data_IF_630904861612
#
_entry.id   IF_630904861612
#
_cell.length_a   1.000
_cell.length_b   1.000
_cell.length_c   1.000
_cell.angle_alpha   90.00
_cell.angle_beta   90.00
_cell.angle_gamma   90.00
#
_symmetry.space_group_name_H-M   'P 1'
#
loop_
_entity.id
_entity.type
_entity.pdbx_description
1 polymer ?
#
# COMPACT_ATOMS: atom_id res chain seq x y z
N UNK A 1 -24.83 10.96 7.11
CA UNK A 1 -24.51 9.37 7.18
C UNK A 1 -23.55 9.43 7.88
N UNK A 2 -22.83 8.52 8.54
CA UNK A 2 -21.58 8.09 8.79
C UNK A 2 -20.74 7.97 8.15
N UNK A 3 -19.08 8.09 8.36
CA UNK A 3 -18.56 8.10 7.36
C UNK A 3 -17.34 6.40 7.46
N UNK A 4 -17.86 5.32 6.88
CA UNK A 4 -16.91 4.61 6.62
C UNK A 4 -16.18 4.44 7.04
N UNK A 5 -15.32 4.11 7.43
CA UNK A 5 -13.77 3.15 8.13
C UNK A 5 -13.54 2.10 7.67
N UNK A 6 -12.45 1.93 6.54
CA UNK A 6 -11.84 0.58 6.05
C UNK A 6 -10.17 0.45 6.12
N UNK A 7 -10.01 -0.33 6.75
CA UNK A 7 -8.63 -0.56 6.95
C UNK A 7 -7.92 -1.69 5.73
N UNK A 8 -6.98 -1.79 4.91
CA UNK A 8 -6.80 -3.08 3.92
C UNK A 8 -5.19 -3.09 3.90
N UNK A 9 -4.97 -4.65 4.21
CA UNK A 9 -3.78 -5.09 4.61
C UNK A 9 -3.45 -5.58 3.19
N UNK A 10 -2.46 -5.46 2.80
CA UNK A 10 -1.80 -5.73 1.84
C UNK A 10 -0.30 -6.69 2.69
N UNK A 11 -0.81 -7.60 1.56
CA UNK A 11 0.12 -9.30 2.33
C UNK A 11 1.12 -10.09 1.68
N UNK A 12 0.56 -9.89 0.14
CA UNK A 12 0.94 -10.61 -0.79
C UNK A 12 2.02 -9.94 -1.74
N UNK A 13 2.91 -10.97 -2.08
CA UNK A 13 4.44 -10.30 -3.09
C UNK A 13 4.13 -9.89 -4.07
N UNK A 14 2.94 -10.87 -5.33
CA UNK A 14 2.60 -10.32 -6.38
C UNK A 14 2.29 -8.71 -6.81
N UNK A 15 3.00 -8.05 -7.58
CA UNK A 15 3.09 -6.60 -8.36
C UNK A 15 1.95 -6.40 -8.74
N UNK A 16 0.92 -6.90 -9.06
CA UNK A 16 -0.36 -6.95 -9.87
C UNK A 16 -1.89 -6.83 -8.40
N UNK A 17 -1.24 -7.89 -7.52
CA UNK A 17 -2.25 -7.91 -6.41
C UNK A 17 -1.95 -6.67 -5.68
N UNK A 18 -0.74 -6.49 -5.22
CA UNK A 18 0.07 -4.88 -4.67
C UNK A 18 -0.88 -3.64 -5.21
N UNK A 19 -0.74 -3.97 -6.67
CA UNK A 19 -1.82 -2.43 -6.90
C UNK A 19 -3.04 -2.39 -7.01
N UNK A 20 -3.55 -3.68 -6.82
CA UNK A 20 -4.60 -3.80 -6.49
C UNK A 20 -5.63 -3.13 -5.51
N UNK A 21 -4.54 -3.37 -4.21
CA UNK A 21 -4.75 -3.04 -3.06
C UNK A 21 -4.53 -1.27 -2.87
N UNK A 22 -3.95 -0.84 -3.91
CA UNK A 22 -4.01 0.49 -3.49
C UNK A 22 -4.83 1.36 -4.75
N UNK A 23 -5.52 0.58 -5.64
CA UNK A 23 -6.75 1.45 -6.78
C UNK A 23 -7.92 0.98 -5.64
N UNK A 24 -7.67 -0.08 -5.07
CA UNK A 24 -8.92 -0.12 -4.61
C UNK A 24 -9.16 1.19 -2.88
N UNK A 25 -8.25 1.17 -2.34
CA UNK A 25 -8.06 2.46 -1.52
C UNK A 25 -8.68 3.65 -1.72
N UNK A 26 -7.76 3.91 -3.12
CA UNK A 26 -7.62 5.45 -3.91
C UNK A 26 -9.77 5.55 -4.29
N UNK A 27 -10.01 4.20 -4.69
CA UNK A 27 -11.39 3.99 -5.21
C UNK A 27 -12.77 4.35 -4.18
N UNK A 28 -12.20 4.00 -3.07
CA UNK A 28 -13.05 3.63 -1.63
C UNK A 28 -12.59 5.35 -1.22
N UNK A 29 -11.36 5.79 -1.21
CA UNK A 29 -11.50 7.23 -0.59
C UNK A 29 -12.21 8.20 -1.46
N UNK A 30 -12.41 8.24 -3.36
CA UNK A 30 -12.71 8.63 -3.66
C UNK A 30 -14.35 8.71 -3.61
N UNK A 31 -15.08 7.72 -3.06
CA UNK A 31 -16.33 7.38 -2.74
C UNK A 31 -16.79 8.02 -0.98
N UNK A 32 -15.78 8.79 -0.66
CA UNK A 32 -16.11 9.96 0.32
C UNK A 32 -15.98 8.69 2.22
N UNK A 33 -15.09 7.27 1.98
CA UNK A 33 -14.45 6.53 2.68
C UNK A 33 -13.26 6.96 3.68
N UNK A 34 -13.82 6.77 4.66
CA UNK A 34 -11.96 6.68 5.48
C UNK A 34 -10.90 5.24 5.07
N UNK A 35 -10.07 5.93 4.07
CA UNK A 35 -9.41 4.00 4.34
C UNK A 35 -8.07 4.53 4.52
N UNK A 36 -7.68 3.61 5.09
CA UNK A 36 -6.32 3.21 5.28
C UNK A 36 -5.55 1.64 4.76
N UNK A 37 -4.43 1.58 4.16
CA UNK A 37 -3.22 1.11 3.60
C UNK A 37 -2.45 0.84 4.76
N UNK A 38 -2.30 -0.81 5.35
CA UNK A 38 -1.59 -1.06 6.09
C UNK A 38 -0.68 -2.33 5.44
N UNK A 39 0.63 -2.31 5.43
CA UNK A 39 1.36 -2.82 4.27
C UNK A 39 2.30 -4.30 5.66
N UNK A 40 2.28 -5.22 5.10
CA UNK A 40 2.88 -6.05 5.64
C UNK A 40 3.10 -7.84 4.98
N UNK A 41 3.61 -8.54 5.90
CA UNK A 41 3.94 -9.84 5.05
C UNK A 41 5.04 -9.36 3.99
N UNK A 42 4.57 -10.81 2.70
CA UNK A 42 5.32 -10.38 1.44
C UNK A 42 5.53 -9.19 0.90
N UNK A 43 4.26 -8.37 0.86
CA UNK A 43 3.62 -7.42 0.17
C UNK A 43 5.27 -6.34 0.75
N UNK A 44 5.67 -6.34 1.86
CA UNK A 44 6.86 -5.37 2.37
C UNK A 44 7.66 -5.35 0.99
N UNK A 45 8.00 -6.26 0.40
CA UNK A 45 9.25 -6.30 -0.55
C UNK A 45 8.65 -5.34 -1.65
N UNK A 46 8.03 -4.96 -2.17
CA UNK A 46 6.82 -4.35 -3.03
C UNK A 46 7.69 -2.39 -2.89
N UNK A 47 7.22 -2.44 -1.12
CA UNK A 47 7.99 -1.39 -1.10
C UNK A 47 9.28 -0.72 -1.09
N UNK A 48 10.04 -1.56 -1.28
CA UNK A 48 11.65 -1.18 -1.39
C UNK A 48 11.81 -0.73 -2.97
N UNK A 49 10.76 -1.87 -3.61
CA UNK A 49 10.68 -1.97 -4.95
C UNK A 49 10.43 -0.46 -6.04
N UNK A 50 9.40 -0.14 -5.30
CA UNK A 50 8.38 1.35 -5.51
C UNK A 50 8.59 2.52 -5.36
N UNK A 51 10.13 2.80 -4.34
CA UNK A 51 10.96 3.80 -4.15
C UNK A 51 11.71 4.18 -6.23
N UNK A 52 11.63 3.07 -6.48
CA UNK A 52 12.76 3.20 -8.18
C UNK A 52 10.94 3.63 -8.85
N UNK A 53 11.29 5.19 -9.59
CA UNK A 53 10.40 5.62 -10.27
C UNK A 53 10.49 5.37 -11.80
N UNK A 54 11.52 4.01 -12.02
CA UNK A 54 11.25 3.11 -13.20
C UNK A 54 10.89 1.86 -13.20
N UNK A 55 10.13 1.36 -12.25
CA UNK A 55 9.35 0.38 -11.79
C UNK A 55 7.96 0.48 -12.13
N UNK A 56 7.11 -0.69 -12.76
CA UNK A 56 5.95 -0.71 -12.73
C UNK A 56 5.34 -0.55 -11.75
N UNK A 57 4.18 0.24 -12.16
CA UNK A 57 2.97 0.58 -11.06
C UNK A 57 3.94 1.95 -10.15
N UNK A 58 4.81 2.78 -9.76
CA UNK A 58 5.66 3.73 -9.54
C UNK A 58 4.76 4.78 -9.36
N UNK A 59 4.04 5.06 -10.35
CA UNK A 59 3.40 6.16 -10.17
C UNK A 59 1.64 6.27 -9.35
N UNK A 60 1.80 4.69 -9.37
CA UNK A 60 0.34 4.46 -8.50
C UNK A 60 0.89 4.51 -7.17
N UNK A 61 1.91 3.99 -6.42
CA UNK A 61 2.35 4.17 -5.15
C UNK A 61 2.81 5.70 -4.88
N UNK A 62 3.24 6.50 -5.84
CA UNK A 62 3.11 8.02 -5.44
C UNK A 62 2.05 8.25 -5.09
N UNK A 63 0.77 8.57 -6.42
CA UNK A 63 -0.71 8.88 -5.89
C UNK A 63 -1.40 8.57 -4.26
N UNK A 64 -0.94 7.08 -4.22
CA UNK A 64 -1.93 6.24 -3.09
C UNK A 64 -0.80 6.70 -1.92
N UNK A 65 0.36 7.18 -1.75
CA UNK A 65 0.96 7.84 -0.90
C UNK A 65 1.44 9.47 -0.31
N UNK A 66 0.51 10.07 -1.74
CA UNK A 66 0.31 11.54 -1.74
C UNK A 66 -0.95 11.67 -1.44
N UNK A 67 -1.98 10.75 -1.79
CA UNK A 67 -3.14 10.59 -0.98
C UNK A 67 -3.77 10.70 0.30
N UNK A 68 -2.75 10.09 0.77
CA UNK A 68 -2.17 9.85 2.42
C UNK A 68 -3.07 8.21 2.69
N UNK A 69 -3.53 7.68 1.82
CA UNK A 69 -3.98 6.26 2.03
C UNK A 69 -2.74 4.98 2.88
N UNK A 70 -1.90 5.48 2.31
CA UNK A 70 -0.91 4.59 3.32
C UNK A 70 -0.96 5.14 4.64
N UNK A 71 -0.58 3.68 5.29
CA UNK A 71 -0.96 3.96 6.92
C UNK A 71 0.71 3.96 7.55
N UNK A 72 0.65 2.42 7.45
CA UNK A 72 2.41 1.89 7.87
C UNK A 72 2.98 0.68 7.17
N UNK A 73 3.58 0.29 7.49
CA UNK A 73 4.58 -0.56 7.19
C UNK A 73 4.93 -2.06 8.62
N UNK A 74 4.70 -3.00 8.87
CA UNK A 74 5.18 -3.57 9.44
C UNK A 74 7.32 -3.74 9.73
N UNK A 75 7.29 -3.50 10.52
CA UNK A 75 8.69 -3.69 10.72
C UNK A 75 9.24 -4.80 10.95
N UNK A 76 8.37 -5.93 11.54
CA UNK A 76 8.72 -7.00 11.93
C UNK A 76 9.57 -7.70 10.35
N UNK A 77 7.97 -7.65 9.52
CA UNK A 77 8.01 -8.02 8.16
C UNK A 77 9.26 -7.64 7.55
N UNK A 78 9.32 -6.27 7.63
CA UNK A 78 10.31 -5.57 6.66
C UNK A 78 11.88 -6.09 6.67
N UNK A 79 11.95 -5.97 8.14
CA UNK A 79 13.27 -7.09 8.45
C UNK A 79 13.45 -7.84 8.17
N UNK A 80 12.40 -8.92 8.09
CA UNK A 80 12.50 -10.42 7.75
C UNK A 80 13.10 -10.61 6.49
N UNK A 81 12.14 -9.31 5.33
CA UNK A 81 12.20 -9.20 3.97
C UNK A 81 13.09 -8.70 3.72
N UNK A 82 14.53 -8.21 4.17
CA UNK A 82 15.83 -7.25 4.09
C UNK A 82 15.28 -5.75 3.95
N UNK A 83 13.94 -5.76 3.89
CA UNK A 83 13.54 -4.38 3.30
C UNK A 83 13.98 -2.99 4.36
N UNK A 84 14.27 -2.89 5.11
CA UNK A 84 14.98 -2.42 6.31
C UNK A 84 16.03 -2.39 6.99
N UNK A 85 17.10 -1.84 7.11
CA UNK A 85 18.43 -2.44 7.59
C UNK A 85 18.53 -2.65 9.67
#
# INVERSE_FOLDING_TARGET
MEKRRVAIFAFNSEPVVFAHCLLNGLGMQAQGWEVKVVIEGDATKQVSLLRNETKPFAALWQKAKSAGIIDCVCEACARKNTVVP
#
